data_IF_369384210165
#
_entry.id   IF_369384210165
#
_cell.length_a   1.000
_cell.length_b   1.000
_cell.length_c   1.000
_cell.angle_alpha   90.00
_cell.angle_beta   90.00
_cell.angle_gamma   90.00
#
_symmetry.space_group_name_H-M   'P 1'
#
loop_
_entity.id
_entity.type
_entity.pdbx_description
1 polymer ?
#
# COMPACT_ATOMS: atom_id res chain seq x y z
N UNK A 1 -0.63 -6.34 5.08
CA UNK A 1 -1.27 -7.50 5.90
C UNK A 1 -0.59 -8.59 5.68
N UNK A 2 -1.06 -9.83 4.82
CA UNK A 2 -0.97 -11.17 4.90
C UNK A 2 0.73 -10.97 5.24
N UNK A 3 1.53 -10.22 4.68
CA UNK A 3 3.03 -10.43 4.70
C UNK A 3 3.45 -10.46 6.54
N UNK A 4 2.98 -9.27 6.63
CA UNK A 4 3.00 -9.16 8.61
C UNK A 4 2.44 -10.43 9.40
N UNK A 5 1.50 -10.75 9.21
CA UNK A 5 0.93 -11.95 9.58
C UNK A 5 2.05 -13.00 9.64
N UNK A 6 2.03 -13.44 8.46
CA UNK A 6 2.98 -14.41 8.05
C UNK A 6 4.46 -14.64 8.95
N UNK A 7 5.07 -13.50 8.77
CA UNK A 7 6.27 -13.03 9.25
C UNK A 7 6.37 -13.07 10.91
N UNK A 8 5.43 -12.30 11.23
CA UNK A 8 4.26 -12.46 12.53
C UNK A 8 4.63 -13.93 13.88
N UNK A 9 3.81 -14.76 12.98
CA UNK A 9 3.42 -15.87 13.29
C UNK A 9 4.88 -16.97 12.93
N UNK A 10 5.23 -16.28 11.94
CA UNK A 10 7.22 -17.15 12.15
C UNK A 10 8.50 -16.75 13.11
N UNK A 11 8.53 -15.66 13.73
CA UNK A 11 8.88 -14.98 14.51
C UNK A 11 8.77 -15.65 15.61
N UNK A 12 7.47 -15.74 16.14
CA UNK A 12 6.86 -16.51 17.65
C UNK A 12 7.42 -17.72 16.95
N UNK A 13 6.82 -18.33 16.27
CA UNK A 13 6.98 -20.01 16.87
C UNK A 13 8.16 -20.38 16.38
N UNK A 14 9.40 -19.44 15.64
CA UNK A 14 10.84 -20.00 16.06
C UNK A 14 11.95 -18.91 16.91
N UNK A 15 10.97 -18.37 18.16
CA UNK A 15 11.64 -17.53 19.07
C UNK A 15 12.58 -16.76 18.33
N UNK A 16 12.53 -15.63 16.83
CA UNK A 16 13.79 -15.15 16.36
C UNK A 16 13.02 -13.69 15.75
N UNK A 17 13.84 -12.82 16.29
CA UNK A 17 14.16 -11.41 16.01
C UNK A 17 13.04 -11.34 14.65
N UNK A 18 12.32 -10.76 14.00
CA UNK A 18 11.83 -10.27 12.24
C UNK A 18 12.42 -8.94 11.90
N UNK A 19 13.54 -7.85 12.71
CA UNK A 19 13.68 -6.98 12.57
C UNK A 19 13.18 -5.79 11.66
N UNK A 20 12.12 -5.51 11.88
CA UNK A 20 11.20 -4.31 11.56
C UNK A 20 10.57 -4.46 10.23
N UNK A 21 10.25 -5.76 9.60
CA UNK A 21 9.40 -5.99 8.57
C UNK A 21 8.08 -5.89 8.83
N UNK A 22 7.67 -6.70 9.99
CA UNK A 22 6.08 -6.63 10.22
C UNK A 22 5.94 -5.44 10.85
N UNK A 23 6.35 -4.26 11.05
CA UNK A 23 5.76 -3.25 11.56
C UNK A 23 5.39 -2.78 9.99
N UNK A 24 6.50 -2.03 9.17
CA UNK A 24 6.60 -1.65 7.96
C UNK A 24 5.19 -2.44 7.01
N UNK A 25 5.39 -3.53 7.27
CA UNK A 25 4.03 -4.73 6.50
C UNK A 25 2.50 -4.29 7.20
N UNK A 26 2.76 -4.04 8.26
CA UNK A 26 0.98 -3.84 8.91
C UNK A 26 0.97 -2.19 8.67
N UNK A 27 2.31 -1.15 8.54
CA UNK A 27 2.01 -0.02 8.28
C UNK A 27 1.36 0.63 6.99
N UNK A 28 1.83 -0.32 5.96
CA UNK A 28 1.64 -0.29 4.33
C UNK A 28 0.03 -0.46 4.40
N UNK A 29 -0.19 -1.52 4.81
CA UNK A 29 -1.60 -2.01 5.22
C UNK A 29 -2.46 -1.52 5.78
N UNK A 30 -2.08 -0.62 6.82
CA UNK A 30 -3.13 0.94 7.33
C UNK A 30 -3.23 1.52 6.42
N UNK A 31 -2.02 1.81 5.56
CA UNK A 31 -1.66 3.39 4.42
C UNK A 31 -2.61 3.07 3.64
N UNK A 32 -2.62 1.77 3.12
CA UNK A 32 -3.90 1.36 1.56
C UNK A 32 -5.23 1.47 2.25
N UNK A 33 -5.51 1.42 3.76
CA UNK A 33 -6.90 1.28 4.39
C UNK A 33 -7.17 2.94 4.51
N UNK A 34 -6.40 3.79 4.42
CA UNK A 34 -6.88 5.14 4.47
C UNK A 34 -7.09 5.62 3.38
N UNK A 35 -6.26 5.44 2.08
CA UNK A 35 -6.84 5.32 1.13
C UNK A 35 -8.42 5.43 0.61
N UNK A 36 -8.68 4.22 1.20
CA UNK A 36 -9.82 3.44 0.71
C UNK A 36 -11.22 4.43 1.26
N UNK A 37 -10.58 4.36 2.85
CA UNK A 37 -11.23 4.87 3.54
C UNK A 37 -11.57 7.01 3.32
N UNK A 38 -10.14 7.48 3.12
CA UNK A 38 -10.30 8.63 2.54
C UNK A 38 -11.44 9.14 1.08
N UNK A 39 -11.45 7.64 0.42
CA UNK A 39 -12.04 7.81 -1.18
C UNK A 39 -13.44 7.61 -0.53
N UNK A 40 -14.24 6.95 -0.03
CA UNK A 40 -15.52 6.61 1.01
C UNK A 40 -16.27 7.71 1.16
N UNK A 41 -15.23 8.89 1.39
CA UNK A 41 -15.81 10.15 1.92
C UNK A 41 -16.67 10.82 0.85
N UNK A 42 -15.65 10.99 -0.59
CA UNK A 42 -16.11 11.03 -1.95
C UNK A 42 -16.91 10.61 -2.57
N UNK A 43 -17.49 8.99 -2.52
CA UNK A 43 -18.56 8.40 -2.61
C UNK A 43 -18.53 7.06 -2.06
N UNK A 44 -20.26 7.09 -1.60
CA UNK A 44 -20.47 5.64 -1.41
C UNK A 44 -20.73 4.97 -2.29
N UNK A 45 -20.46 3.50 -2.18
CA UNK A 45 -20.18 2.38 -2.95
C UNK A 45 -21.87 1.72 -2.94
N UNK A 46 -22.46 1.25 -4.23
CA UNK A 46 -23.45 0.67 -4.66
C UNK A 46 -23.15 -1.10 -3.59
N UNK A 47 -24.24 -1.51 -3.73
CA UNK A 47 -24.46 -2.84 -3.33
C UNK A 47 -24.01 -4.00 -3.66
N UNK A 48 -23.60 -3.82 -5.33
CA UNK A 48 -23.43 -4.81 -6.29
C UNK A 48 -21.98 -4.17 -6.25
N UNK A 49 -20.98 -3.09 -6.08
CA UNK A 49 -19.83 -2.96 -5.89
C UNK A 49 -19.64 -3.38 -4.47
N UNK A 50 -19.76 -3.27 -3.24
CA UNK A 50 -19.68 -3.88 -2.03
C UNK A 50 -19.70 -5.98 -1.97
N UNK A 51 -20.45 -6.24 -2.87
CA UNK A 51 -20.38 -7.39 -3.17
C UNK A 51 -19.27 -7.74 -3.77
N UNK A 52 -18.90 -7.05 -4.79
CA UNK A 52 -17.37 -7.54 -5.45
C UNK A 52 -16.53 -7.29 -4.81
N UNK A 53 -16.20 -6.45 -4.15
CA UNK A 53 -15.33 -6.02 -3.01
C UNK A 53 -15.01 -7.31 -2.02
N UNK A 54 -16.14 -7.62 -1.61
CA UNK A 54 -16.37 -8.50 0.06
C UNK A 54 -15.60 -10.40 -1.53
N UNK A 55 -16.16 -10.47 -2.47
CA UNK A 55 -15.96 -11.37 -3.29
C UNK A 55 -14.11 -11.45 -3.85
N UNK A 56 -13.93 -10.69 -4.47
CA UNK A 56 -12.77 -9.80 -4.19
C UNK A 56 -11.13 -10.19 -3.38
N UNK A 57 -11.80 -9.80 -1.89
CA UNK A 57 -11.29 -9.92 -0.86
C UNK A 57 -11.30 -11.30 -0.30
N UNK A 58 -12.29 -12.41 -0.63
CA UNK A 58 -12.35 -13.50 -0.66
C UNK A 58 -11.53 -14.01 -1.55
N UNK A 59 -10.99 -13.91 -2.74
CA UNK A 59 -9.92 -14.98 -3.51
C UNK A 59 -9.01 -14.48 -3.40
N UNK A 60 -8.76 -13.06 -3.32
CA UNK A 60 -7.33 -12.28 -3.45
C UNK A 60 -6.71 -12.75 -1.60
N UNK A 61 -7.38 -12.65 -0.58
CA UNK A 61 -6.92 -12.83 0.52
C UNK A 61 -6.13 -14.49 0.83
N UNK A 62 -6.95 -15.17 0.43
CA UNK A 62 -6.31 -16.49 0.10
C UNK A 62 -6.18 -17.04 -1.04
N UNK A 63 -5.89 -17.02 -2.03
CA UNK A 63 -4.77 -16.58 -3.09
C UNK A 63 -3.04 -16.26 -3.00
N UNK A 64 -3.05 -15.02 -2.29
CA UNK A 64 -1.97 -14.10 -1.70
C UNK A 64 -1.88 -15.12 -0.59
N UNK A 65 -2.29 -15.02 0.42
CA UNK A 65 -1.58 -16.38 1.57
C UNK A 65 -1.39 -17.44 1.14
N UNK A 66 -1.55 -18.33 0.55
CA UNK A 66 -1.19 -19.46 -0.38
C UNK A 66 0.22 -19.04 -1.33
N UNK A 67 -0.07 -17.89 -2.14
CA UNK A 67 1.52 -17.33 -2.70
C UNK A 67 2.32 -17.30 -1.64
N UNK A 68 2.31 -16.34 -0.98
CA UNK A 68 3.28 -15.89 0.12
C UNK A 68 4.16 -16.92 0.95
N UNK A 69 2.74 -18.08 1.61
CA UNK A 69 3.66 -19.45 1.97
C UNK A 69 4.60 -19.76 0.75
N UNK A 70 4.63 -20.13 -0.06
CA UNK A 70 5.05 -20.74 -1.22
C UNK A 70 6.62 -19.85 -1.60
N UNK A 71 5.96 -18.53 -2.01
CA UNK A 71 6.67 -17.47 -2.26
C UNK A 71 6.95 -16.33 -2.24
N UNK A 72 7.25 -15.77 -0.85
CA UNK A 72 7.21 -14.25 -0.13
C UNK A 72 7.91 -13.48 -1.72
N UNK A 73 8.68 -13.86 -2.23
CA UNK A 73 10.06 -13.12 -3.18
C UNK A 73 8.94 -12.87 -4.52
N UNK A 74 7.51 -13.42 -4.94
CA UNK A 74 6.69 -13.72 -5.93
C UNK A 74 6.24 -12.22 -5.03
N UNK A 75 5.71 -12.64 -4.08
CA UNK A 75 4.51 -11.92 -3.64
C UNK A 75 4.90 -10.55 -3.77
N UNK A 76 6.21 -9.97 -3.06
CA UNK A 76 6.72 -8.44 -3.06
C UNK A 76 6.80 -8.22 -4.20
N UNK A 77 7.48 -8.94 -5.31
CA UNK A 77 7.83 -8.43 -6.60
C UNK A 77 6.11 -8.38 -7.34
N UNK A 78 5.49 -8.74 -7.01
CA UNK A 78 4.27 -9.00 -8.12
C UNK A 78 3.27 -7.38 -6.92
N UNK A 79 3.32 -7.28 -5.84
CA UNK A 79 3.01 -5.76 -5.36
C UNK A 79 4.02 -4.76 -5.75
N UNK A 80 5.61 -4.50 -6.04
CA UNK A 80 6.28 -4.07 -6.84
C UNK A 80 5.78 -3.07 -7.69
N UNK A 81 5.25 -4.11 -8.79
CA UNK A 81 4.50 -4.12 -9.92
C UNK A 81 3.47 -3.31 -9.82
N UNK A 82 2.54 -3.28 -8.62
CA UNK A 82 0.87 -3.23 -8.84
C UNK A 82 1.47 -1.57 -8.13
N UNK A 83 1.94 -1.32 -7.45
CA UNK A 83 2.91 -0.11 -7.10
C UNK A 83 3.12 0.80 -8.12
N UNK A 84 4.29 0.39 -8.81
CA UNK A 84 4.63 1.16 -10.22
C UNK A 84 3.24 1.22 -10.85
N UNK A 85 2.44 0.19 -11.02
CA UNK A 85 0.82 1.20 -11.71
C UNK A 85 0.00 1.94 -11.30
N UNK A 86 0.04 2.15 -10.04
CA UNK A 86 -0.73 3.11 -8.94
C UNK A 86 -0.14 4.11 -9.06
N UNK A 87 1.28 4.27 -9.21
CA UNK A 87 2.06 6.21 -9.04
C UNK A 87 1.49 6.60 -10.76
N UNK A 88 1.70 5.56 -11.71
CA UNK A 88 1.32 5.77 -12.93
C UNK A 88 -0.18 6.38 -13.28
N UNK A 89 -0.52 5.59 -12.42
CA UNK A 89 -2.48 5.99 -12.59
C UNK A 89 -2.76 7.61 -11.76
N UNK A 90 -1.80 7.84 -9.76
CA UNK A 90 -2.44 9.43 -9.71
C UNK A 90 -1.28 10.03 -10.27
N UNK A 91 -0.03 9.86 -11.60
CA UNK A 91 0.66 10.66 -12.28
C UNK A 91 -0.43 10.94 -13.27
N UNK A 92 -1.09 10.47 -14.09
CA UNK A 92 -2.01 10.45 -15.00
C UNK A 92 -3.08 11.54 -14.28
N UNK A 93 -3.67 11.21 -13.14
CA UNK A 93 -5.09 11.75 -12.59
C UNK A 93 -4.81 13.37 -12.15
N UNK A 94 -3.12 13.66 -11.67
CA UNK A 94 -2.66 15.22 -11.83
C UNK A 94 -2.53 15.38 -12.97
N UNK A 95 -2.03 14.67 -13.77
CA UNK A 95 -1.80 15.53 -15.33
C UNK A 95 -3.19 16.03 -15.83
N UNK A 96 -4.05 14.97 -15.46
CA UNK A 96 -5.54 15.21 -15.82
C UNK A 96 -6.46 16.62 -15.70
N UNK A 97 -6.04 16.85 -14.15
CA UNK A 97 -6.11 17.69 -13.08
C UNK A 97 -5.66 19.15 -13.75
N UNK A 98 -4.56 19.17 -13.91
CA UNK A 98 -3.15 20.37 -14.30
C UNK A 98 -3.90 20.38 -15.96
N UNK A 99 -3.82 19.82 -16.68
CA UNK A 99 -4.46 20.49 -17.93
C UNK A 99 -6.55 20.38 -18.18
N UNK A 100 -7.04 20.75 -16.96
CA UNK A 100 -8.37 21.33 -16.59
C UNK A 100 -9.08 20.16 -17.51
N UNK A 101 -9.06 19.01 -17.37
CA UNK A 101 -9.51 17.78 -17.95
C UNK A 101 -10.62 17.09 -17.56
N UNK A 102 -10.62 17.48 -16.07
CA UNK A 102 -11.37 17.30 -15.00
C UNK A 102 -11.62 18.14 -13.84
N UNK A 103 -12.65 19.43 -14.40
CA UNK A 103 -13.18 20.36 -13.82
C UNK A 103 -13.97 20.04 -12.76
N UNK A 104 -14.59 19.37 -12.56
CA UNK A 104 -14.80 18.97 -10.60
C UNK A 104 -13.84 18.29 -9.97
N UNK A 105 -12.80 18.34 -10.20
CA UNK A 105 -11.78 18.17 -8.49
C UNK A 105 -11.20 19.29 -8.88
N UNK A 106 -10.38 20.48 -9.70
CA UNK A 106 -9.94 21.60 -9.57
C UNK A 106 -9.99 22.37 -7.80
N UNK A 107 -10.98 22.23 -7.39
CA UNK A 107 -11.50 22.95 -6.52
C UNK A 107 -12.62 21.93 -5.83
N UNK A 108 -12.01 20.64 -5.62
CA UNK A 108 -12.85 19.41 -4.54
C UNK A 108 -11.78 19.26 -3.39
N UNK A 109 -12.51 19.31 -2.30
CA UNK A 109 -11.62 19.72 -0.80
C UNK A 109 -11.23 18.38 -0.57
N UNK A 110 -10.53 18.39 0.29
CA UNK A 110 -9.66 17.26 0.61
C UNK A 110 -11.23 16.78 2.27
N UNK A 111 -11.43 15.97 2.07
CA UNK A 111 -12.14 14.79 3.53
C UNK A 111 -11.47 15.16 4.78
N UNK A 112 -12.15 15.10 5.99
CA UNK A 112 -11.39 15.94 7.10
C UNK A 112 -10.30 14.46 7.55
N UNK A 113 -10.92 13.24 7.14
CA UNK A 113 -10.03 11.86 7.19
C UNK A 113 -8.94 12.00 6.73
N UNK A 114 -9.18 12.56 5.53
CA UNK A 114 -7.25 12.67 4.34
C UNK A 114 -6.52 13.87 5.06
N UNK A 115 -7.55 15.03 5.12
CA UNK A 115 -6.62 16.25 5.66
C UNK A 115 -5.49 15.66 6.92
N UNK A 116 -6.34 15.04 8.09
CA UNK A 116 -5.91 14.67 9.34
C UNK A 116 -4.65 13.81 9.24
N UNK A 117 -4.76 12.84 8.24
CA UNK A 117 -3.92 11.73 8.31
C UNK A 117 -3.09 11.82 7.56
N UNK A 118 -2.95 12.67 6.03
CA UNK A 118 -1.37 13.35 5.21
C UNK A 118 -1.22 14.49 6.19
N UNK A 119 -1.74 15.35 7.03
CA UNK A 119 -1.93 16.89 7.53
C UNK A 119 -1.12 17.60 6.59
N UNK A 120 -2.66 17.91 5.63
CA UNK A 120 -2.59 18.71 4.61
C UNK A 120 -3.24 19.97 5.45
N UNK A 121 -2.88 21.05 4.40
CA UNK A 121 -3.14 22.53 4.68
C UNK A 121 -4.83 22.66 4.81
N UNK A 122 -5.56 23.23 5.15
CA UNK A 122 -7.17 23.64 5.22
C UNK A 122 -8.32 23.50 4.17
N UNK A 123 -6.95 24.48 3.13
CA UNK A 123 -7.43 24.70 1.44
C UNK A 123 -7.46 23.66 0.47
N UNK A 124 -6.12 23.07 1.13
CA UNK A 124 -5.92 21.64 0.20
C UNK A 124 -6.91 21.06 -0.91
N UNK A 125 -6.50 20.17 -1.85
CA UNK A 125 -7.44 20.33 -2.99
C UNK A 125 -7.33 18.81 -3.38
N UNK A 126 -7.67 18.28 -3.87
CA UNK A 126 -7.73 16.51 -4.63
C UNK A 126 -6.87 16.24 -5.31
N UNK A 127 -6.22 17.92 -5.96
CA UNK A 127 -4.77 17.07 -6.52
C UNK A 127 -3.38 16.91 -5.17
N UNK A 128 -3.69 17.98 -4.28
CA UNK A 128 -3.01 17.35 -3.09
C UNK A 128 -2.78 16.37 -2.46
N UNK A 129 -4.75 15.63 -2.34
CA UNK A 129 -4.06 14.52 -1.83
C UNK A 129 -3.74 13.41 -2.48
N UNK A 130 -4.17 13.82 -4.14
CA UNK A 130 -3.89 12.42 -5.10
C UNK A 130 -2.25 12.02 -4.99
N UNK A 131 -1.92 13.70 -4.76
CA UNK A 131 0.14 14.08 -4.67
C UNK A 131 0.55 13.12 -3.27
N UNK A 132 -0.39 13.41 -2.18
CA UNK A 132 0.22 12.51 -1.34
C UNK A 132 0.34 10.89 -1.21
N UNK A 133 -1.28 10.44 -2.13
CA UNK A 133 -1.13 9.24 -1.98
C UNK A 133 -0.26 8.67 -2.50
N UNK A 134 -0.10 9.70 -4.06
CA UNK A 134 1.27 8.82 -4.86
C UNK A 134 2.74 8.68 -4.60
N UNK A 135 3.06 9.56 -3.19
CA UNK A 135 3.85 9.35 -2.29
C UNK A 135 3.97 8.11 -1.73
N UNK A 136 2.54 7.80 -0.86
CA UNK A 136 2.61 6.10 -0.27
C UNK A 136 3.14 5.42 -1.06
N UNK A 137 2.51 5.40 -2.70
CA UNK A 137 2.20 4.28 -3.46
C UNK A 137 4.27 3.97 -4.00
N UNK A 138 5.09 5.20 -4.01
CA UNK A 138 6.22 5.39 -4.64
C UNK A 138 6.99 4.84 -3.61
N UNK A 139 6.76 5.01 -2.23
CA UNK A 139 7.30 4.29 -1.33
C UNK A 139 6.80 2.96 -1.08
N UNK A 140 5.77 2.12 -0.63
CA UNK A 140 5.45 1.14 -0.99
C UNK A 140 5.99 0.28 -1.88
N UNK A 141 6.45 0.99 -2.79
CA UNK A 141 6.59 0.04 -4.48
C UNK A 141 8.17 0.06 -4.49
N UNK A 142 8.72 1.11 -3.84
CA UNK A 142 10.33 1.02 -3.67
C UNK A 142 10.55 -0.19 -2.38
N UNK A 143 9.84 -0.53 -1.27
CA UNK A 143 9.46 -1.12 -0.03
C UNK A 143 10.01 -2.61 -0.52
N UNK A 144 9.00 -2.83 -1.51
CA UNK A 144 8.46 -4.03 -1.69
C UNK A 144 9.19 -4.53 -2.72
N UNK A 145 9.82 -3.78 -3.62
CA UNK A 145 10.70 -4.43 -4.84
C UNK A 145 12.40 -4.71 -4.20
N UNK A 146 12.46 -4.22 -2.57
CA UNK A 146 13.86 -3.92 -1.85
C UNK A 146 13.48 -5.22 -1.45
N UNK A 147 11.77 -5.78 -0.88
CA UNK A 147 11.97 -6.58 -0.02
C UNK A 147 12.18 -7.94 -1.23
N UNK A 148 11.49 -7.82 -2.17
CA UNK A 148 11.52 -8.91 -3.38
C UNK A 148 13.18 -9.20 -3.79
N UNK A 149 14.15 -8.71 -3.15
CA UNK A 149 15.20 -9.14 -3.89
C UNK A 149 15.98 -9.99 -2.57
N UNK A 150 15.91 -9.41 -1.33
CA UNK A 150 16.47 -9.86 -0.12
C UNK A 150 16.02 -11.37 0.06
N UNK A 151 14.51 -11.70 -0.11
CA UNK A 151 14.66 -13.58 -0.09
C UNK A 151 15.39 -14.55 -0.60
N UNK A 152 15.61 -13.92 -1.83
CA UNK A 152 16.27 -14.99 -2.69
C UNK A 152 18.15 -15.06 -2.52
N UNK A 153 18.35 -14.22 -2.55
CA UNK A 153 20.02 -13.87 -1.92
C UNK A 153 20.51 -13.88 -0.43
N UNK A 154 19.73 -13.58 0.72
CA UNK A 154 20.05 -13.79 1.92
C UNK A 154 19.54 -14.83 2.59
N UNK A 155 18.68 -15.12 2.47
CA UNK A 155 18.14 -16.73 2.33
C UNK A 155 18.76 -17.73 2.34
N UNK A 156 19.47 -17.94 1.30
CA UNK A 156 20.47 -19.07 0.61
C UNK A 156 21.57 -18.62 1.28
N UNK A 157 22.38 -17.30 1.85
CA UNK A 157 23.18 -17.35 2.83
C UNK A 157 23.02 -17.13 4.64
N UNK A 158 22.12 -17.57 4.55
CA UNK A 158 21.88 -17.60 6.13
C UNK A 158 21.94 -16.58 7.19
N UNK A 159 21.77 -15.02 6.07
CA UNK A 159 21.86 -13.84 6.94
C UNK A 159 20.64 -13.20 7.62
N UNK A 160 21.15 -12.42 8.90
CA UNK A 160 19.89 -11.42 8.84
C UNK A 160 19.74 -10.51 7.82
N UNK A 161 18.70 -10.30 7.71
CA UNK A 161 17.46 -9.03 7.03
C UNK A 161 17.17 -8.05 7.52
N UNK A 162 18.01 -7.07 8.18
CA UNK A 162 17.28 -5.64 8.71
C UNK A 162 16.81 -5.25 7.42
N UNK A 163 15.05 -4.54 7.84
CA UNK A 163 14.48 -3.68 7.26
C UNK A 163 15.22 -2.31 6.72
N UNK A 164 16.07 -2.13 5.83
CA UNK A 164 16.94 -1.13 5.67
C UNK A 164 15.75 0.49 5.74
N UNK A 165 14.75 0.47 6.02
CA UNK A 165 13.63 1.52 5.99
C UNK A 165 13.05 1.96 7.43
N UNK A 166 13.29 2.98 7.67
CA UNK A 166 13.28 3.21 9.20
C UNK A 166 11.92 3.56 9.32
N UNK A 167 11.28 3.04 10.51
CA UNK A 167 10.11 3.37 11.05
C UNK A 167 9.48 4.76 9.99
N UNK A 168 8.02 4.74 9.66
CA UNK A 168 7.82 5.97 8.88
C UNK A 168 8.40 6.96 8.19
N UNK A 169 9.42 5.79 6.92
CA UNK A 169 9.69 6.44 6.49
C UNK A 169 9.07 6.58 4.72
#
# INVERSE_FOLDING_TARGET
MVGGMVRHLNSLRRMKRDYGWIHTLLEEAENERMHLLTFLEYRQPSAMFRATVLLGQGVMFNSFLLAYMISPQFCHRFVGYLEEEAVKTYTRAVNDIDAGKLPSWEKMPVPAIGRKYWQLAEDSTMRDLLLAIRADEAHHREVNHVFGDFSRTRAEKGEETPNPFPPGY
#
